data_IF_458610406035
#
_entry.id   IF_458610406035
#
_cell.length_a   1.000
_cell.length_b   1.000
_cell.length_c   1.000
_cell.angle_alpha   90.00
_cell.angle_beta   90.00
_cell.angle_gamma   90.00
#
_symmetry.space_group_name_H-M   'P 1'
#
loop_
_entity.id
_entity.type
_entity.pdbx_description
1 polymer ?
#
# COMPACT_ATOMS: atom_id res chain seq x y z
N UNK A 1 -24.40 14.46 6.13
CA UNK A 1 -23.33 13.77 4.79
C UNK A 1 -23.66 12.14 4.65
N UNK A 2 -23.51 11.50 3.60
CA UNK A 2 -23.52 10.46 3.23
C UNK A 2 -21.91 10.15 3.88
N UNK A 3 -21.86 9.00 5.04
CA UNK A 3 -20.54 8.29 5.01
C UNK A 3 -19.54 7.86 3.63
N UNK A 4 -18.81 7.82 3.75
CA UNK A 4 -17.65 7.88 2.65
C UNK A 4 -16.88 6.31 2.72
N UNK A 5 -17.23 5.66 1.95
CA UNK A 5 -15.99 4.15 1.80
C UNK A 5 -14.52 4.13 1.73
N UNK A 6 -13.72 4.21 2.66
CA UNK A 6 -12.22 4.12 2.40
C UNK A 6 -11.73 3.48 2.21
N UNK A 7 -11.03 2.96 1.08
CA UNK A 7 -10.13 2.27 1.34
C UNK A 7 -8.76 2.30 1.43
N UNK A 8 -7.96 2.12 2.38
CA UNK A 8 -6.10 1.80 2.42
C UNK A 8 -5.89 0.39 2.00
N UNK A 9 -4.61 0.66 1.20
CA UNK A 9 -4.23 -0.17 0.28
C UNK A 9 -2.65 -0.38 0.84
N UNK A 10 -2.18 -1.27 1.38
CA UNK A 10 -1.20 -1.38 1.83
C UNK A 10 -0.52 -3.03 1.43
N UNK A 11 0.85 -3.08 0.83
CA UNK A 11 1.30 -4.37 0.64
C UNK A 11 2.38 -4.38 0.42
N UNK A 12 3.23 -6.34 0.34
CA UNK A 12 4.41 -6.12 0.45
C UNK A 12 4.91 -5.88 -1.35
N UNK A 13 6.18 -5.34 -1.26
CA UNK A 13 6.81 -5.33 -2.95
C UNK A 13 7.04 -6.47 -3.31
N UNK A 14 7.48 -7.94 -2.50
CA UNK A 14 7.53 -8.86 -3.06
C UNK A 14 6.54 -9.82 -3.84
N UNK A 15 5.39 -9.29 -3.23
CA UNK A 15 4.81 -9.77 -4.07
C UNK A 15 4.26 -9.17 -6.05
N UNK A 16 5.14 -8.10 -6.17
CA UNK A 16 5.22 -7.91 -7.86
C UNK A 16 6.39 -8.78 -8.37
N UNK A 17 6.85 -9.46 -7.52
CA UNK A 17 8.28 -10.35 -8.63
C UNK A 17 7.55 -11.64 -8.79
N UNK A 18 7.36 -12.08 -8.32
CA UNK A 18 6.71 -13.39 -9.04
C UNK A 18 5.27 -13.41 -9.37
N UNK A 19 5.00 -14.13 -10.93
CA UNK A 19 4.22 -13.98 -11.16
C UNK A 19 2.70 -14.82 -10.88
N UNK A 20 2.61 -15.98 -10.06
CA UNK A 20 1.53 -16.27 -9.29
C UNK A 20 1.08 -15.07 -8.12
N UNK A 21 2.04 -14.92 -7.58
CA UNK A 21 1.56 -13.92 -5.93
C UNK A 21 1.03 -12.58 -7.07
N UNK A 22 1.70 -12.37 -7.75
CA UNK A 22 1.44 -10.65 -8.50
C UNK A 22 -0.10 -10.88 -8.86
N UNK A 23 -0.54 -11.92 -9.99
CA UNK A 23 -1.71 -12.11 -10.30
C UNK A 23 -2.76 -12.84 -9.15
N UNK A 24 -2.67 -13.15 -8.06
CA UNK A 24 -3.62 -13.37 -6.50
C UNK A 24 -3.35 -12.13 -6.44
N UNK A 25 -2.31 -11.18 -5.63
CA UNK A 25 -2.52 -10.06 -4.91
C UNK A 25 -3.69 -8.95 -6.03
N UNK A 26 -3.05 -8.93 -7.48
CA UNK A 26 -4.21 -8.30 -8.09
C UNK A 26 -5.36 -8.97 -8.14
N UNK A 27 -5.48 -9.76 -8.04
CA UNK A 27 -7.16 -10.30 -7.54
C UNK A 27 -7.76 -9.60 -6.32
N UNK A 28 -7.48 -10.09 -5.29
CA UNK A 28 -7.45 -9.84 -3.70
C UNK A 28 -7.69 -8.38 -3.78
N UNK A 29 -6.77 -7.26 -4.61
CA UNK A 29 -7.06 -5.84 -4.50
C UNK A 29 -8.27 -5.72 -5.41
N UNK A 30 -8.61 -5.97 -6.55
CA UNK A 30 -9.70 -5.93 -7.57
C UNK A 30 -11.05 -6.47 -6.38
N UNK A 31 -11.11 -7.52 -5.97
CA UNK A 31 -11.82 -8.13 -5.46
C UNK A 31 -12.44 -6.95 -4.43
N UNK A 32 -11.70 -6.46 -3.84
CA UNK A 32 -11.84 -5.52 -2.48
C UNK A 32 -12.71 -4.62 -2.67
N UNK A 33 -12.14 -3.43 -4.50
CA UNK A 33 -12.57 -2.69 -4.73
C UNK A 33 -13.39 -2.86 -5.65
N UNK A 34 -14.22 -4.11 -6.29
CA UNK A 34 -15.23 -4.16 -7.12
C UNK A 34 -16.64 -5.04 -6.35
N UNK A 35 -16.35 -5.79 -4.77
CA UNK A 35 -17.25 -6.22 -4.52
C UNK A 35 -17.97 -5.45 -3.48
N UNK A 36 -19.09 -4.93 -3.62
CA UNK A 36 -20.27 -4.46 -2.54
C UNK A 36 -19.60 -5.72 -1.16
N UNK A 37 -19.38 -5.03 0.01
CA UNK A 37 -19.38 -5.10 1.10
C UNK A 37 -20.89 -4.56 1.64
N UNK A 38 -20.88 -5.34 3.18
CA UNK A 38 -22.28 -5.04 3.88
C UNK A 38 -22.09 -3.51 3.95
N UNK A 39 -21.52 -2.71 3.68
CA UNK A 39 -21.25 -1.39 4.14
C UNK A 39 -21.21 -0.67 3.13
N UNK A 40 -21.53 -1.27 1.45
CA UNK A 40 -21.13 -0.30 0.20
C UNK A 40 -20.34 -0.29 -0.55
N UNK A 41 -20.29 0.76 -1.88
CA UNK A 41 -18.88 0.93 -2.27
C UNK A 41 -17.77 1.54 -2.32
N UNK A 42 -16.63 1.22 -2.61
CA UNK A 42 -15.34 1.89 -1.96
C UNK A 42 -15.90 3.11 -2.93
N UNK A 43 -15.46 4.53 -2.26
CA UNK A 43 -15.82 5.73 -2.61
C UNK A 43 -14.37 6.23 -2.60
N UNK A 44 -13.08 5.83 -2.19
CA UNK A 44 -11.92 6.67 -2.06
C UNK A 44 -10.65 5.15 -2.06
N UNK A 45 -10.18 5.42 -2.61
CA UNK A 45 -9.03 4.89 -2.26
C UNK A 45 -7.55 5.75 -1.62
N UNK A 46 -6.94 5.11 -1.29
CA UNK A 46 -6.08 5.56 -0.14
C UNK A 46 -4.43 4.66 -0.52
N UNK A 47 -3.12 4.86 -0.69
CA UNK A 47 -2.33 3.86 -1.08
C UNK A 47 -0.75 4.90 -0.87
N UNK A 48 0.65 3.96 -0.43
CA UNK A 48 1.59 4.67 0.14
C UNK A 48 2.36 4.83 -1.66
N UNK A 49 2.11 4.55 -2.76
CA UNK A 49 2.57 4.67 -3.92
C UNK A 49 3.74 3.90 -3.58
N UNK A 50 3.42 2.53 -2.96
CA UNK A 50 4.75 1.79 -2.87
C UNK A 50 4.74 0.90 -4.34
N UNK A 51 5.82 -0.05 -4.58
CA UNK A 51 5.74 -1.11 -5.80
C UNK A 51 5.23 -2.43 -5.36
N UNK A 52 4.11 -2.77 -6.53
CA UNK A 52 2.83 -3.83 -6.12
C UNK A 52 1.68 -3.86 -5.82
N UNK A 53 0.89 -4.03 -4.35
CA UNK A 53 -0.44 -4.12 -4.18
C UNK A 53 -1.18 -2.47 -4.22
N UNK A 54 -0.14 -1.49 -3.65
CA UNK A 54 -0.41 -0.11 -3.78
C UNK A 54 -0.22 0.72 -5.40
N UNK A 55 0.72 0.41 -6.38
CA UNK A 55 0.74 0.72 -7.53
C UNK A 55 -0.67 0.09 -8.54
N UNK A 56 -0.93 -1.32 -7.75
CA UNK A 56 -2.37 -1.97 -8.68
C UNK A 56 -3.68 -1.38 -7.96
N UNK A 57 -3.48 -0.59 -6.93
CA UNK A 57 -4.76 -0.35 -6.37
C UNK A 57 -5.25 0.87 -6.91
N UNK A 58 -3.91 2.19 -7.03
CA UNK A 58 -3.85 3.21 -7.89
C UNK A 58 -4.80 2.75 -9.27
N UNK A 59 -4.03 2.12 -10.39
CA UNK A 59 -4.24 1.57 -11.90
C UNK A 59 -5.91 1.39 -11.71
N UNK A 60 -6.12 0.40 -10.67
CA UNK A 60 -7.63 0.11 -10.92
C UNK A 60 -8.44 1.59 -10.49
N UNK A 61 -8.06 1.78 -9.00
CA UNK A 61 -8.87 3.15 -8.84
C UNK A 61 -9.45 3.72 -10.44
N UNK A 62 -8.11 3.92 -10.87
CA UNK A 62 -8.49 5.13 -12.06
C UNK A 62 -8.80 4.19 -13.10
N UNK A 63 -9.01 3.61 -13.22
CA UNK A 63 -9.66 2.45 -14.14
C UNK A 63 -11.48 2.46 -13.84
N UNK A 64 -11.95 2.61 -12.63
CA UNK A 64 -13.03 2.39 -12.02
C UNK A 64 -13.10 3.67 -11.46
N UNK A 65 -12.67 4.93 -12.28
CA UNK A 65 -13.19 6.23 -11.67
C UNK A 65 -12.97 6.65 -10.69
N UNK A 66 -12.39 5.94 -9.79
CA UNK A 66 -12.57 6.14 -8.52
C UNK A 66 -11.92 7.15 -7.91
N UNK A 67 -12.13 8.30 -7.13
CA UNK A 67 -10.93 9.11 -6.53
C UNK A 67 -9.94 8.50 -5.50
N UNK A 68 -8.82 9.01 -5.72
CA UNK A 68 -7.48 8.40 -4.87
C UNK A 68 -6.59 8.96 -4.60
N UNK A 69 -5.80 9.05 -3.49
CA UNK A 69 -5.18 9.60 -2.63
C UNK A 69 -3.75 8.50 -2.64
N UNK A 70 -2.65 9.12 -3.29
CA UNK A 70 -1.40 8.72 -2.77
C UNK A 70 -0.70 8.89 -1.81
N UNK A 71 0.86 8.87 -1.09
CA UNK A 71 1.34 9.30 -0.10
C UNK A 71 2.92 8.88 -0.51
N UNK A 72 3.32 9.53 -1.41
CA UNK A 72 4.72 9.35 -2.17
C UNK A 72 5.81 9.59 -0.79
N UNK A 73 6.74 8.90 -1.34
CA UNK A 73 8.44 9.12 -0.53
C UNK A 73 9.01 10.54 -1.16
N UNK A 74 8.97 11.60 -1.31
CA UNK A 74 9.20 12.88 -2.33
C UNK A 74 10.02 13.92 -1.53
N UNK A 75 10.93 14.42 -1.62
CA UNK A 75 11.36 15.34 -1.01
C UNK A 75 11.02 16.73 -1.09
N UNK A 76 10.33 17.30 -0.51
CA UNK A 76 9.74 18.97 -0.40
C UNK A 76 10.79 19.61 -1.61
N UNK A 77 9.57 19.80 -2.72
CA UNK A 77 9.22 21.37 -4.06
C UNK A 77 9.97 19.97 -4.84
N UNK A 78 10.44 18.93 -4.74
CA UNK A 78 10.86 17.73 -5.75
C UNK A 78 9.54 17.23 -6.63
N UNK A 79 9.38 17.19 -8.39
CA UNK A 79 8.52 16.48 -8.75
C UNK A 79 7.80 15.42 -8.39
N UNK A 80 6.96 14.70 -8.49
CA UNK A 80 6.57 13.34 -7.80
C UNK A 80 6.62 12.29 -8.77
N UNK A 81 7.19 11.32 -8.93
CA UNK A 81 7.96 10.44 -9.42
C UNK A 81 6.82 9.21 -8.62
N UNK A 82 5.62 9.29 -9.13
CA UNK A 82 4.17 8.16 -9.01
C UNK A 82 5.09 6.47 -9.62
N UNK A 83 4.78 5.85 -9.15
CA UNK A 83 5.04 4.57 -9.32
C UNK A 83 3.41 3.94 -9.98
N UNK A 84 2.64 4.53 -9.85
CA UNK A 84 1.08 4.14 -10.07
C UNK A 84 0.89 5.17 -11.63
N UNK A 85 -0.33 5.15 -11.61
CA UNK A 85 -1.40 5.93 -12.48
C UNK A 85 -0.86 7.74 -11.70
N UNK A 86 -0.69 8.21 -10.99
CA UNK A 86 -0.71 9.47 -10.15
C UNK A 86 -1.57 9.74 -9.67
N UNK A 87 -1.69 9.18 -8.70
CA UNK A 87 -3.22 9.92 -7.23
C UNK A 87 -2.70 11.22 -6.85
N UNK A 88 -4.08 12.11 -6.28
CA UNK A 88 -3.52 13.42 -6.11
C UNK A 88 -2.78 12.89 -4.53
N UNK A 89 -1.83 13.77 -3.93
CA UNK A 89 -0.83 13.97 -2.86
C UNK A 89 -2.24 14.13 -1.66
N UNK A 90 -2.21 14.16 0.00
CA UNK A 90 -3.31 14.33 0.59
C UNK A 90 -3.94 15.56 0.35
N UNK A 91 -4.62 16.83 0.32
CA UNK A 91 -4.71 17.83 0.56
C UNK A 91 -4.43 18.50 1.69
N UNK A 92 -4.61 17.95 2.47
CA UNK A 92 -3.82 18.10 3.83
C UNK A 92 -2.78 17.19 4.56
N UNK A 93 -1.75 17.61 3.32
CA UNK A 93 -0.18 17.59 3.48
C UNK A 93 0.36 18.06 5.08
N UNK A 94 0.15 19.42 5.05
CA UNK A 94 0.99 19.96 6.24
C UNK A 94 0.26 19.45 7.86
N UNK A 95 -0.73 18.46 8.03
CA UNK A 95 -1.33 18.18 9.21
C UNK A 95 -0.51 16.68 9.38
N UNK A 96 -0.22 15.87 8.32
CA UNK A 96 0.38 14.58 7.98
C UNK A 96 1.68 14.87 7.55
N UNK A 97 2.19 15.84 7.97
CA UNK A 97 3.75 15.69 7.63
C UNK A 97 4.52 14.52 8.04
N UNK A 98 5.45 14.26 7.33
CA UNK A 98 6.31 13.19 7.46
C UNK A 98 7.53 13.33 6.95
N UNK A 99 8.84 12.70 7.11
CA UNK A 99 9.63 12.76 6.46
C UNK A 99 10.01 11.65 5.68
N UNK A 100 9.90 12.27 4.40
CA UNK A 100 9.90 11.83 3.09
C UNK A 100 11.25 10.38 2.98
N UNK A 101 11.95 10.47 3.58
CA UNK A 101 13.32 9.49 4.00
C UNK A 101 13.13 8.07 4.44
N UNK A 102 11.69 8.80 5.33
CA UNK A 102 11.21 7.73 6.26
C UNK A 102 9.96 6.64 5.57
N UNK A 103 9.66 5.50 4.89
CA UNK A 103 8.54 4.95 4.88
C UNK A 103 8.02 4.74 6.13
N UNK A 104 8.25 4.45 7.32
CA UNK A 104 7.87 3.66 8.07
C UNK A 104 6.67 5.47 8.87
N UNK A 105 7.51 6.24 8.81
CA UNK A 105 6.63 7.68 8.95
C UNK A 105 5.76 8.37 8.07
N UNK A 106 5.69 7.80 6.59
CA UNK A 106 4.85 7.80 5.61
C UNK A 106 3.31 6.98 6.20
N UNK A 107 4.09 5.52 6.89
CA UNK A 107 3.06 4.57 6.66
C UNK A 107 2.32 5.01 7.99
N UNK A 108 2.71 5.68 8.63
CA UNK A 108 1.96 6.58 9.97
C UNK A 108 1.34 7.80 9.66
N UNK A 109 1.41 8.46 8.86
CA UNK A 109 1.02 9.67 8.86
C UNK A 109 -0.49 9.18 7.96
N UNK A 110 0.21 7.97 6.69
CA UNK A 110 -1.46 7.90 6.21
C UNK A 110 -2.80 7.09 6.71
N UNK A 111 -2.42 5.90 7.73
CA UNK A 111 -2.71 5.86 9.17
C UNK A 111 -3.69 6.51 9.71
N UNK A 112 -2.86 7.20 10.49
CA UNK A 112 -3.72 8.70 11.36
C UNK A 112 -4.49 9.59 10.36
N UNK A 113 -4.17 9.82 9.28
CA UNK A 113 -5.26 10.57 7.96
C UNK A 113 -6.85 9.49 7.98
N UNK A 114 -6.48 8.25 7.66
CA UNK A 114 -7.45 7.25 7.50
C UNK A 114 -7.97 7.38 8.80
N UNK A 115 -7.82 7.43 9.90
CA UNK A 115 -7.78 7.49 11.35
C UNK A 115 -9.00 8.41 11.87
N UNK A 116 -8.39 10.09 11.23
CA UNK A 116 -9.18 11.12 11.77
C UNK A 116 -10.38 11.21 10.73
N UNK A 117 -10.19 10.49 9.43
CA UNK A 117 -11.63 10.37 8.64
C UNK A 117 -12.85 8.90 9.30
N UNK A 118 -12.26 8.26 10.23
CA UNK A 118 -12.68 7.13 10.77
C UNK A 118 -13.83 7.36 11.86
N UNK A 119 -13.21 8.75 12.82
CA UNK A 119 -13.80 9.81 13.26
C UNK A 119 -14.86 10.94 12.82
N UNK A 120 -14.48 11.20 12.06
CA UNK A 120 -15.40 12.14 10.89
C UNK A 120 -16.54 11.18 10.95
N UNK A 121 -17.13 9.82 10.78
CA UNK A 121 -17.99 9.04 10.61
C UNK A 121 -17.45 8.44 9.23
N UNK A 122 -16.68 8.49 8.67
CA UNK A 122 -16.46 7.24 7.33
C UNK A 122 -15.96 5.75 7.21
N UNK A 123 -16.20 5.56 6.93
CA UNK A 123 -16.20 3.78 6.94
C UNK A 123 -14.56 3.37 6.24
N UNK A 124 -13.88 3.21 7.14
CA UNK A 124 -12.31 3.06 6.56
C UNK A 124 -11.86 1.85 6.68
N UNK A 125 -11.31 0.70 6.21
CA UNK A 125 -11.12 -0.29 5.82
C UNK A 125 -9.62 -0.29 5.34
N UNK A 126 -8.31 -1.09 5.89
CA UNK A 126 -7.32 -1.31 6.08
C UNK A 126 -7.15 -2.62 4.90
N UNK A 127 -7.18 -2.73 3.75
CA UNK A 127 -6.51 -4.31 2.96
C UNK A 127 -5.04 -4.13 2.91
N UNK A 128 -4.33 -5.11 3.66
CA UNK A 128 -3.31 -5.55 4.17
C UNK A 128 -2.75 -6.82 3.10
N UNK A 129 -1.92 -6.66 2.50
CA UNK A 129 -0.92 -8.03 1.44
C UNK A 129 0.34 -8.34 2.26
N UNK A 130 0.67 -9.58 2.63
CA UNK A 130 1.80 -9.79 2.87
C UNK A 130 2.34 -10.96 2.11
N UNK A 131 3.62 -11.30 1.90
CA UNK A 131 4.18 -12.30 1.38
C UNK A 131 4.62 -13.39 2.05
N UNK A 132 4.24 -14.33 2.93
CA UNK A 132 4.73 -15.08 3.69
C UNK A 132 5.73 -14.77 4.96
N UNK A 133 6.68 -14.87 5.49
CA UNK A 133 7.14 -14.93 6.51
C UNK A 133 8.13 -13.84 6.41
N UNK A 134 8.00 -12.79 5.59
CA UNK A 134 9.18 -11.65 5.95
C UNK A 134 8.29 -10.27 7.25
N UNK A 135 8.86 -11.25 8.10
CA UNK A 135 8.07 -10.50 9.26
C UNK A 135 8.35 -8.82 9.28
N UNK A 136 9.50 -8.04 8.83
CA UNK A 136 9.63 -7.04 8.84
C UNK A 136 9.40 -6.49 7.41
N UNK A 137 7.89 -5.28 7.84
CA UNK A 137 8.14 -4.26 6.57
C UNK A 137 7.10 -3.25 6.49
N UNK A 138 6.55 -2.29 5.99
CA UNK A 138 6.26 -1.24 5.64
C UNK A 138 4.61 -1.68 6.06
N UNK A 139 3.61 -2.69 5.22
CA UNK A 139 3.01 -3.33 5.40
C UNK A 139 2.30 -3.79 6.89
N UNK A 140 3.60 -4.48 7.87
CA UNK A 140 3.47 -4.76 8.82
C UNK A 140 3.27 -3.91 10.03
N UNK A 141 4.33 -2.82 9.45
CA UNK A 141 3.84 -1.80 10.39
C UNK A 141 2.31 -0.51 10.42
N UNK A 142 1.89 -0.41 9.09
CA UNK A 142 0.50 -0.08 8.89
C UNK A 142 -0.51 -0.84 9.66
N UNK A 143 -0.43 -2.19 9.60
CA UNK A 143 -1.16 -2.63 10.07
C UNK A 143 -1.29 -2.84 11.64
N UNK A 144 -0.21 -2.43 12.00
CA UNK A 144 0.18 -2.32 13.91
C UNK A 144 -0.40 -1.13 13.76
N UNK A 145 0.23 -0.04 13.33
CA UNK A 145 -0.58 1.36 13.55
C UNK A 145 -2.39 1.40 13.14
N UNK A 146 -2.50 1.05 12.16
CA UNK A 146 -4.12 0.76 11.78
C UNK A 146 -4.65 -0.36 13.16
N UNK A 147 -4.23 -1.05 13.38
CA UNK A 147 -4.78 -1.37 14.99
C UNK A 147 -4.92 -0.95 16.05
N UNK A 148 -3.91 0.01 16.22
CA UNK A 148 -3.74 1.05 17.36
C UNK A 148 -4.84 1.95 17.22
N UNK A 149 -5.31 2.33 16.17
CA UNK A 149 -5.83 3.62 15.94
C UNK A 149 -7.36 3.05 15.84
N UNK A 150 -7.77 1.59 15.83
CA UNK A 150 -8.75 0.67 16.06
C UNK A 150 -9.63 0.58 14.95
N UNK A 151 -8.74 0.78 13.57
CA UNK A 151 -9.45 0.52 11.72
C UNK A 151 -9.25 -0.92 11.92
N UNK A 152 -10.33 -1.23 11.00
CA UNK A 152 -10.74 -2.64 10.52
C UNK A 152 -9.35 -2.76 9.46
N UNK A 153 -9.28 -4.24 9.78
CA UNK A 153 -8.32 -4.58 8.84
C UNK A 153 -8.46 -5.92 7.86
N UNK A 154 -8.54 -6.19 6.92
CA UNK A 154 -8.47 -7.12 6.01
C UNK A 154 -6.97 -7.42 5.60
N UNK A 155 -6.68 -9.16 5.89
CA UNK A 155 -5.30 -9.46 5.86
C UNK A 155 -5.67 -10.30 5.00
N UNK A 156 -4.45 -10.41 4.22
CA UNK A 156 -4.70 -11.47 3.42
C UNK A 156 -2.92 -12.02 3.14
N UNK A 157 -2.53 -13.29 3.50
CA UNK A 157 -1.24 -13.64 3.20
C UNK A 157 -1.17 -14.50 1.90
N UNK A 158 -0.34 -14.30 1.32
CA UNK A 158 -0.32 -14.93 -0.08
C UNK A 158 -0.23 -16.21 0.39
N UNK A 159 -0.72 -17.36 -0.64
CA UNK A 159 -0.38 -18.72 -0.26
C UNK A 159 1.55 -19.50 -0.20
N UNK A 160 1.59 -20.55 0.62
CA UNK A 160 3.10 -21.01 0.58
C UNK A 160 3.15 -21.10 -1.19
N UNK A 161 3.88 -20.21 -1.81
CA UNK A 161 4.25 -20.17 -3.04
C UNK A 161 5.69 -20.80 -2.30
N UNK A 162 6.58 -21.97 -3.19
CA UNK A 162 7.82 -21.73 -2.69
C UNK A 162 8.51 -20.80 -3.63
N UNK A 163 9.22 -19.69 -2.87
CA UNK A 163 9.51 -18.86 -3.25
C UNK A 163 10.72 -19.13 -4.01
N UNK A 164 11.30 -19.03 -5.35
CA UNK A 164 13.10 -19.56 -5.57
C UNK A 164 14.24 -19.18 -4.86
N UNK A 165 14.73 -20.23 -4.30
CA UNK A 165 15.41 -19.67 -3.04
C UNK A 165 15.95 -17.93 -3.69
N UNK A 166 16.18 -17.29 -3.46
CA UNK A 166 17.06 -16.23 -3.77
C UNK A 166 18.63 -16.66 -4.14
N UNK A 167 18.96 -17.50 -5.14
CA UNK A 167 20.72 -17.78 -5.02
C UNK A 167 21.23 -16.58 -4.29
N UNK A 168 21.77 -16.20 -3.16
CA UNK A 168 22.58 -15.76 -2.39
C UNK A 168 24.09 -15.56 -3.65
N UNK A 169 24.43 -16.65 -4.79
CA UNK A 169 25.61 -16.47 -5.16
C UNK A 169 25.83 -15.15 -6.28
N UNK A 170 24.89 -14.30 -6.80
CA UNK A 170 25.32 -13.10 -7.35
C UNK A 170 25.94 -11.66 -6.75
N UNK A 171 25.53 -12.01 -5.84
CA UNK A 171 26.50 -11.10 -4.95
C UNK A 171 27.85 -10.83 -4.56
N UNK A 172 28.88 -11.84 -4.97
CA UNK A 172 30.23 -12.10 -5.03
C UNK A 172 30.99 -11.80 -6.63
N UNK A 173 30.16 -10.68 -6.97
CA UNK A 173 31.08 -10.33 -7.97
C UNK A 173 33.16 -9.68 -7.49
N UNK A 174 33.28 -11.22 -7.81
CA UNK A 174 35.24 -11.05 -7.78
C UNK A 174 35.61 -9.88 -9.01
N UNK A 175 35.75 -9.07 -7.67
CA UNK A 175 36.99 -8.31 -8.61
C UNK A 175 37.79 -9.09 -8.97
N UNK A 176 38.16 -9.73 -10.03
CA UNK A 176 39.17 -10.19 -10.79
C UNK A 176 39.82 -9.62 -11.24
N UNK A 177 41.36 -8.72 -10.76
CA UNK A 177 42.11 -7.97 -10.85
C UNK A 177 42.79 -9.32 -12.25
N UNK A 178 43.69 -8.94 -13.27
CA UNK A 178 44.28 -9.52 -14.15
C UNK A 178 45.05 -8.80 -14.71
N UNK A 179 46.72 -8.45 -14.38
CA UNK A 179 48.09 -7.70 -15.02
C UNK A 179 47.49 -7.59 -16.72
#
# INVERSE_FOLDING_TARGET
MKPSHILVVTGARALDVHGPSRAWARRVVARAMTTPDRVGDVSLVAHGDAKGPDTWADYLALWLHLPRVGWPLVAPGAPVVWHGAGARAARDAERYRYDWRDPLARNEAMVRWASDLALEGHIVRVLALTAGWSGTGGTRHTMARARHHGLCIEHHDAPDWTWPECDERDASGTAGGGR
#
